data_IF_385444699417
#
_entry.id   IF_385444699417
#
_cell.length_a   1.000
_cell.length_b   1.000
_cell.length_c   1.000
_cell.angle_alpha   90.00
_cell.angle_beta   90.00
_cell.angle_gamma   90.00
#
_symmetry.space_group_name_H-M   'P 1'
#
loop_
_entity.id
_entity.type
_entity.pdbx_description
1 polymer ?
#
# COMPACT_ATOMS: atom_id res chain seq x y z
N UNK A 1 10.74 12.48 -10.37
CA UNK A 1 10.44 11.05 -11.06
C UNK A 1 8.60 11.48 -11.03
N UNK A 2 8.52 11.63 -12.69
CA UNK A 2 7.15 11.45 -12.96
C UNK A 2 5.83 9.94 -12.76
N UNK A 3 4.86 10.03 -13.36
CA UNK A 3 3.81 8.85 -13.03
C UNK A 3 4.25 8.29 -14.06
N UNK A 4 5.02 8.55 -15.51
CA UNK A 4 5.12 8.30 -17.29
C UNK A 4 6.33 7.42 -16.63
N UNK A 5 8.00 8.51 -15.67
CA UNK A 5 8.47 7.14 -16.10
C UNK A 5 8.79 6.21 -15.04
N UNK A 6 7.42 6.00 -14.22
CA UNK A 6 7.19 4.59 -13.65
C UNK A 6 6.39 3.63 -14.13
N UNK A 7 6.45 3.83 -15.68
CA UNK A 7 5.68 2.79 -16.27
C UNK A 7 4.03 2.58 -16.07
N UNK A 8 3.25 1.38 -16.60
CA UNK A 8 2.34 1.30 -16.71
C UNK A 8 1.78 0.22 -15.34
N UNK A 9 3.10 -0.22 -14.75
CA UNK A 9 2.70 -1.43 -13.79
C UNK A 9 3.50 -1.07 -12.35
N UNK A 10 3.07 0.13 -11.41
CA UNK A 10 3.47 0.70 -10.04
C UNK A 10 2.99 -0.27 -9.33
N UNK A 11 4.22 -0.55 -8.35
CA UNK A 11 4.38 -1.51 -7.33
C UNK A 11 4.34 -0.63 -6.05
N UNK A 12 3.96 -0.28 -4.79
CA UNK A 12 3.48 0.24 -3.70
C UNK A 12 3.66 -0.19 -2.70
N UNK A 13 4.96 -0.03 -2.15
CA UNK A 13 5.30 -1.03 -0.39
C UNK A 13 5.33 0.35 0.45
N UNK A 14 5.15 -0.86 1.31
CA UNK A 14 5.21 0.01 2.94
C UNK A 14 4.87 -0.91 3.79
N UNK A 15 5.51 -0.26 4.84
CA UNK A 15 4.86 -0.43 6.47
C UNK A 15 3.44 -0.46 6.62
N UNK A 16 2.54 -1.45 7.21
CA UNK A 16 1.16 -1.09 7.62
C UNK A 16 0.74 0.25 8.10
N UNK A 17 -0.29 1.03 7.48
CA UNK A 17 -0.48 2.71 8.31
C UNK A 17 0.73 3.53 7.44
N UNK A 18 0.95 3.39 6.42
CA UNK A 18 1.89 3.99 5.57
C UNK A 18 1.15 4.85 4.74
N UNK A 19 -0.02 5.02 3.80
CA UNK A 19 -0.91 5.55 3.43
C UNK A 19 -0.95 5.18 2.12
N UNK A 20 -0.10 3.84 2.00
CA UNK A 20 0.20 3.04 0.51
C UNK A 20 -1.00 2.64 -0.06
N UNK A 21 -2.31 2.52 0.46
CA UNK A 21 -3.29 2.10 -0.27
C UNK A 21 -4.39 3.65 -0.53
N UNK A 22 -4.30 4.79 0.08
CA UNK A 22 -4.61 6.11 -0.66
C UNK A 22 -3.42 6.85 -1.80
N UNK A 23 -2.48 6.25 -1.51
CA UNK A 23 -1.74 6.54 -2.51
C UNK A 23 -2.08 5.74 -3.69
N UNK A 24 -1.89 4.66 -3.60
CA UNK A 24 -2.55 3.98 -4.62
C UNK A 24 -3.73 4.15 -5.60
N UNK A 25 -4.59 4.68 -4.92
CA UNK A 25 -5.66 4.78 -5.13
C UNK A 25 -5.75 6.57 -5.83
N UNK A 26 -5.45 7.14 -5.06
CA UNK A 26 -4.78 8.45 -6.18
C UNK A 26 -4.18 8.57 -7.54
N UNK A 27 -3.26 7.72 -7.28
CA UNK A 27 -2.41 7.48 -8.47
C UNK A 27 -2.86 6.80 -9.41
N UNK A 28 -3.95 5.80 -9.16
CA UNK A 28 -4.42 4.72 -10.10
C UNK A 28 -6.24 5.89 -10.75
N UNK A 29 -6.47 6.24 -9.91
CA UNK A 29 -7.15 7.32 -10.53
C UNK A 29 -6.37 8.49 -11.36
N UNK A 30 -5.52 9.03 -11.16
CA UNK A 30 -4.55 10.18 -11.83
C UNK A 30 -4.25 9.26 -13.20
N UNK A 31 -4.07 8.61 -13.59
CA UNK A 31 -3.28 7.70 -14.32
C UNK A 31 -4.21 6.74 -15.12
N UNK A 32 -5.51 7.00 -14.73
CA UNK A 32 -6.54 5.96 -15.10
C UNK A 32 -6.50 4.39 -15.23
N UNK A 33 -5.67 3.53 -14.33
CA UNK A 33 -5.52 2.66 -14.28
C UNK A 33 -6.26 1.72 -13.35
N UNK A 34 -6.08 0.23 -13.61
CA UNK A 34 -6.91 -0.69 -12.34
C UNK A 34 -6.11 -0.34 -10.97
N UNK A 35 -6.57 -0.67 -10.36
CA UNK A 35 -6.05 -0.73 -8.86
C UNK A 35 -6.28 -1.82 -7.88
N UNK A 36 -4.97 -2.79 -7.61
CA UNK A 36 -5.00 -3.86 -6.90
C UNK A 36 -4.72 -3.80 -5.51
N UNK A 37 -5.16 -3.70 -4.53
CA UNK A 37 -4.99 -3.92 -3.06
C UNK A 37 -4.70 -5.46 -2.76
N UNK A 38 -3.39 -5.66 -2.38
CA UNK A 38 -2.93 -6.98 -2.15
C UNK A 38 -4.18 -7.43 -0.93
N UNK A 39 -4.46 -6.60 0.10
CA UNK A 39 -5.30 -6.74 1.62
C UNK A 39 -6.58 -7.55 0.53
N UNK A 40 -7.68 -7.16 -0.26
CA UNK A 40 -8.43 -7.72 -0.71
C UNK A 40 -8.40 -8.44 -1.18
N UNK A 41 -6.87 -9.28 -2.16
CA UNK A 41 -6.85 -10.57 -2.54
C UNK A 41 -6.40 -11.64 -1.77
N UNK A 42 -5.88 -11.10 -0.36
CA UNK A 42 -5.76 -11.94 0.57
C UNK A 42 -6.41 -12.44 1.78
N UNK A 43 -7.53 -11.37 1.88
CA UNK A 43 -8.61 -11.74 2.38
C UNK A 43 -9.91 -12.21 2.02
N UNK A 44 -11.21 -12.38 2.20
CA UNK A 44 -12.29 -12.63 2.00
C UNK A 44 -12.98 -11.18 2.49
N UNK A 45 -13.60 -10.68 0.86
CA UNK A 45 -14.44 -9.69 1.26
C UNK A 45 -15.97 -9.49 2.32
N UNK A 46 -16.00 -8.71 2.87
CA UNK A 46 -17.08 -8.58 3.65
C UNK A 46 -16.59 -8.79 5.17
N UNK A 47 -15.50 -9.84 5.69
CA UNK A 47 -15.07 -10.29 6.68
C UNK A 47 -14.44 -8.97 7.83
N UNK A 48 -14.46 -9.77 8.79
CA UNK A 48 -13.41 -8.99 9.42
C UNK A 48 -12.02 -9.42 9.36
N UNK A 49 -11.23 -9.36 8.08
CA UNK A 49 -9.58 -9.71 7.73
C UNK A 49 -9.44 -11.44 7.78
N UNK A 50 -11.02 -12.06 7.11
CA UNK A 50 -10.19 -13.49 7.30
C UNK A 50 -9.79 -14.04 6.12
N UNK A 51 -8.19 -14.63 6.43
CA UNK A 51 -7.20 -14.59 5.59
C UNK A 51 -7.79 -15.92 4.42
N UNK A 52 -7.49 -15.96 3.62
CA UNK A 52 -7.74 -16.82 2.27
C UNK A 52 -6.74 -17.85 2.47
N UNK A 53 -7.15 -19.50 1.95
CA UNK A 53 -6.03 -20.29 1.56
C UNK A 53 -4.65 -20.03 0.72
N UNK A 54 -3.18 -20.09 1.12
CA UNK A 54 -2.22 -19.73 0.55
C UNK A 54 -1.98 -19.80 -1.76
N UNK A 55 -3.11 -21.29 -1.55
CA UNK A 55 -3.15 -21.28 -3.61
C UNK A 55 -4.11 -20.32 -4.01
N UNK A 56 -5.11 -20.01 -3.36
CA UNK A 56 -6.00 -19.18 -3.51
C UNK A 56 -5.23 -17.88 -3.72
N UNK A 57 -4.73 -17.50 -3.01
CA UNK A 57 -4.35 -15.81 -2.52
C UNK A 57 -3.33 -15.60 -3.86
N UNK A 58 -2.49 -16.82 -3.97
CA UNK A 58 -1.65 -16.83 -5.45
C UNK A 58 -2.26 -16.92 -6.68
N UNK A 59 -3.13 -17.48 -6.66
CA UNK A 59 -3.81 -17.68 -8.12
C UNK A 59 -4.11 -16.17 -8.33
N UNK A 60 -4.82 -15.86 -7.28
CA UNK A 60 -5.73 -14.16 -7.83
C UNK A 60 -4.41 -13.46 -7.24
N UNK A 61 -3.38 -13.75 -7.06
CA UNK A 61 -2.43 -12.88 -7.03
C UNK A 61 -1.38 -12.66 -8.52
N UNK A 62 -1.52 -13.88 -9.33
CA UNK A 62 -0.89 -14.17 -10.72
C UNK A 62 -1.96 -13.66 -11.63
N UNK A 63 -3.38 -14.14 -11.49
CA UNK A 63 -3.99 -13.35 -12.60
C UNK A 63 -3.93 -11.70 -12.16
N UNK A 64 -3.89 -11.05 -11.09
CA UNK A 64 -4.05 -9.65 -11.38
C UNK A 64 -2.51 -8.99 -11.50
N UNK A 65 -1.26 -10.02 -11.38
CA UNK A 65 -0.07 -8.80 -11.92
C UNK A 65 0.00 -9.57 -13.71
N UNK A 66 -0.97 -10.09 -14.10
CA UNK A 66 -1.04 -10.63 -15.46
C UNK A 66 -1.40 -9.38 -16.39
N UNK A 67 -1.60 -8.24 -15.97
CA UNK A 67 -2.43 -7.57 -16.61
C UNK A 67 -0.97 -6.29 -17.06
N UNK A 68 -1.68 -6.00 -18.33
CA UNK A 68 -0.70 -4.89 -18.88
C UNK A 68 -0.57 -3.60 -18.56
N UNK A 69 -1.37 -3.01 -17.18
CA UNK A 69 -0.92 -2.00 -16.29
C UNK A 69 -2.01 -2.54 -15.16
N UNK A 70 -1.65 -1.49 -14.04
CA UNK A 70 -1.80 -1.88 -12.63
C UNK A 70 -1.17 -0.60 -11.96
N UNK A 71 -1.50 -0.34 -10.94
CA UNK A 71 -0.75 0.20 -9.59
C UNK A 71 -1.65 -0.52 -7.99
N UNK A 72 -0.80 -0.89 -7.75
CA UNK A 72 -0.66 -2.23 -6.79
C UNK A 72 -0.06 -2.10 -5.66
N UNK A 73 -0.79 -1.96 -4.47
CA UNK A 73 -0.09 -1.94 -3.14
C UNK A 73 -0.20 -3.33 -2.57
N UNK A 74 0.78 -3.09 -1.76
CA UNK A 74 0.85 -4.58 -0.60
C UNK A 74 2.11 -5.08 -0.26
N UNK A 75 2.47 -5.55 1.51
CA UNK A 75 3.19 -5.79 1.91
C UNK A 75 3.91 -7.41 2.01
N UNK A 76 3.22 -8.10 1.11
CA UNK A 76 3.21 -9.86 1.07
C UNK A 76 4.47 -9.85 0.77
N UNK A 77 5.06 -10.57 1.10
CA UNK A 77 6.38 -10.57 0.92
C UNK A 77 6.53 -12.24 -0.31
N UNK A 78 6.06 -12.59 -0.02
CA UNK A 78 5.74 -14.33 -0.21
C UNK A 78 5.44 -14.30 -1.66
N UNK A 79 4.52 -13.37 -2.31
CA UNK A 79 4.66 -12.38 -3.81
C UNK A 79 4.99 -11.86 -4.19
N UNK A 80 6.22 -10.75 -3.78
CA UNK A 80 6.51 -9.64 -4.09
C UNK A 80 7.91 -10.29 -5.54
N UNK A 81 8.51 -10.93 -5.22
CA UNK A 81 9.34 -12.00 -6.40
C UNK A 81 8.33 -11.73 -7.84
N UNK A 82 7.61 -12.41 -7.70
CA UNK A 82 6.63 -12.22 -9.39
C UNK A 82 6.09 -10.99 -9.63
N UNK A 83 5.67 -10.12 -8.71
CA UNK A 83 4.71 -9.00 -8.74
C UNK A 83 6.09 -7.94 -9.37
N UNK A 84 7.25 -8.09 -8.36
CA UNK A 84 8.29 -7.37 -8.78
C UNK A 84 9.21 -7.74 -10.58
N UNK A 85 8.79 -8.99 -10.87
CA UNK A 85 9.15 -9.11 -12.29
C UNK A 85 8.40 -8.62 -13.62
N UNK A 86 7.31 -8.25 -12.71
CA UNK A 86 6.26 -7.49 -13.82
C UNK A 86 6.40 -5.83 -13.73
N UNK A 87 6.52 -5.60 -12.75
CA UNK A 87 6.62 -4.27 -12.15
C UNK A 87 7.29 -3.22 -13.03
N UNK A 88 7.31 -1.83 -13.63
CA UNK A 88 7.59 -1.02 -14.43
C UNK A 88 8.38 -0.21 -13.59
N UNK A 89 8.32 0.07 -11.96
CA UNK A 89 8.15 1.10 -11.21
C UNK A 89 7.89 0.69 -10.40
N UNK A 90 8.53 1.19 -8.79
CA UNK A 90 8.56 0.61 -7.66
C UNK A 90 8.53 2.43 -7.03
N UNK A 91 7.45 2.57 -6.00
CA UNK A 91 7.25 3.61 -4.53
C UNK A 91 7.22 2.93 -3.05
N UNK A 92 8.52 3.72 -2.75
CA UNK A 92 8.55 2.88 -1.31
C UNK A 92 8.04 3.83 -0.74
N UNK A 93 6.98 3.98 0.69
CA UNK A 93 6.83 4.54 1.35
C UNK A 93 7.59 3.56 3.07
N UNK A 94 8.43 4.61 3.63
CA UNK A 94 9.27 3.99 4.58
C UNK A 94 9.34 5.41 5.85
N UNK A 95 7.79 5.51 6.53
CA UNK A 95 7.20 6.31 7.25
C UNK A 95 7.89 6.10 8.72
N UNK A 96 8.29 6.98 9.22
CA UNK A 96 8.81 7.08 11.14
C UNK A 96 6.85 6.00 11.45
N UNK A 97 7.68 5.41 12.78
CA UNK A 97 7.22 4.51 13.58
C UNK A 97 5.76 5.32 13.94
N UNK A 98 6.27 6.31 14.54
CA UNK A 98 5.82 7.28 15.29
C UNK A 98 3.85 7.86 14.39
N UNK A 99 4.95 8.67 13.20
CA UNK A 99 3.72 8.95 12.14
C UNK A 99 2.88 7.68 11.79
N UNK A 100 3.42 7.06 11.49
CA UNK A 100 2.54 5.18 11.31
C UNK A 100 1.13 5.17 12.44
N UNK A 101 2.20 5.07 13.61
CA UNK A 101 0.83 4.84 14.85
C UNK A 101 0.08 6.47 14.78
N UNK A 102 -0.05 7.43 14.87
CA UNK A 102 -0.61 8.25 14.77
C UNK A 102 -2.02 8.25 13.78
N UNK A 103 -1.58 7.80 12.33
CA UNK A 103 -2.24 8.01 11.58
C UNK A 103 -3.37 6.70 11.71
N UNK A 104 -2.80 5.24 12.31
CA UNK A 104 -3.30 4.61 13.16
C UNK A 104 -4.86 4.71 13.90
N UNK A 105 -4.24 5.60 15.08
CA UNK A 105 -4.99 6.10 16.03
C UNK A 105 -6.24 6.76 15.56
N UNK A 106 -5.42 7.85 14.14
CA UNK A 106 -6.60 9.02 13.49
C UNK A 106 -7.84 8.03 12.83
N UNK A 107 -7.01 7.14 12.26
CA UNK A 107 -8.34 6.26 11.42
C UNK A 107 -9.23 5.70 12.05
N UNK A 108 -8.77 5.03 12.98
CA UNK A 108 -9.64 4.01 13.88
C UNK A 108 -10.51 5.14 14.88
N UNK A 109 -10.21 5.94 15.10
CA UNK A 109 -11.25 6.85 16.04
C UNK A 109 -12.11 7.46 14.79
N UNK A 110 -11.47 7.84 13.82
CA UNK A 110 -12.54 9.43 13.36
C UNK A 110 -12.87 8.76 11.50
N UNK A 111 -12.19 7.80 11.25
CA UNK A 111 -12.39 7.18 10.04
C UNK A 111 -13.58 6.01 10.01
N UNK A 112 -14.68 5.99 8.96
CA UNK A 112 -15.76 5.21 8.91
C UNK A 112 -15.16 3.49 8.56
N UNK A 113 -14.39 3.94 7.30
CA UNK A 113 -13.88 3.35 6.28
C UNK A 113 -12.57 2.98 5.07
N UNK A 114 -11.74 2.14 5.78
CA UNK A 114 -10.19 1.78 4.77
C UNK A 114 -10.19 1.74 3.66
N UNK A 115 -9.56 2.80 2.67
CA UNK A 115 -9.02 2.17 1.35
C UNK A 115 -8.56 0.68 1.54
N UNK A 116 -8.98 -0.04 0.49
CA UNK A 116 -8.72 -1.50 0.45
C UNK A 116 -8.61 -2.39 1.76
N UNK A 117 -9.59 -1.89 2.07
CA UNK A 117 -10.20 -2.95 3.62
C UNK A 117 -11.28 -3.39 3.19
N UNK A 118 -11.38 -4.45 3.85
CA UNK A 118 -12.52 -5.64 3.76
C UNK A 118 -13.59 -5.80 4.55
N UNK A 119 -13.37 -4.64 5.42
CA UNK A 119 -14.33 -4.64 6.88
C UNK A 119 -15.77 -4.40 6.02
N UNK A 120 -17.09 -4.70 6.35
CA UNK A 120 -18.30 -4.64 5.64
C UNK A 120 -18.45 -3.24 6.28
N UNK A 121 -19.39 -2.49 5.44
CA UNK A 121 -19.46 -0.67 5.49
C UNK A 121 -19.89 -0.23 7.02
N UNK A 122 -20.50 -1.29 7.24
CA UNK A 122 -20.84 -0.63 8.89
C UNK A 122 -20.63 -0.90 10.17
N UNK A 123 -19.41 -1.60 9.77
CA UNK A 123 -18.49 -1.97 10.94
C UNK A 123 -16.78 -0.98 10.98
N UNK A 124 -17.07 -0.74 11.88
CA UNK A 124 -15.31 -0.33 12.26
C UNK A 124 -14.16 -1.04 12.67
N UNK A 125 -13.12 -0.48 12.11
CA UNK A 125 -11.75 -1.68 12.38
C UNK A 125 -11.71 -1.22 14.48
N UNK A 126 -11.33 -2.17 15.04
CA UNK A 126 -10.87 -1.64 16.54
C UNK A 126 -9.62 -1.41 16.67
N UNK A 127 -8.97 -0.85 17.68
CA UNK A 127 -7.75 -0.76 18.24
C UNK A 127 -7.30 -2.16 18.95
N UNK A 128 -6.82 -2.87 18.03
CA UNK A 128 -5.82 -4.30 18.43
C UNK A 128 -4.32 -3.71 19.33
N UNK A 129 -4.38 -4.53 20.32
CA UNK A 129 -3.05 -4.97 20.87
C UNK A 129 -2.06 -5.34 20.34
N UNK A 130 -2.56 -5.93 19.24
CA UNK A 130 -1.38 -6.93 18.42
C UNK A 130 -1.39 -5.76 17.27
N UNK A 131 -2.16 -5.27 16.81
CA UNK A 131 -1.24 -4.28 15.94
C UNK A 131 -0.13 -3.37 16.53
N UNK A 132 -1.23 -2.20 17.43
CA UNK A 132 -0.38 -1.19 18.31
C UNK A 132 0.99 -1.87 18.19
N UNK A 133 1.45 -3.29 18.78
CA UNK A 133 2.32 -4.30 19.48
C UNK A 133 3.76 -4.43 17.97
N UNK A 134 2.68 -4.69 16.92
CA UNK A 134 3.01 -4.96 15.41
C UNK A 134 3.77 -3.75 15.16
N UNK A 135 3.30 -2.49 15.16
CA UNK A 135 3.28 -0.78 14.65
C UNK A 135 4.79 -0.34 15.44
N UNK A 136 4.87 -1.12 16.53
CA UNK A 136 5.66 -0.73 17.60
C UNK A 136 6.96 -1.70 17.24
N UNK A 137 7.24 -3.31 17.61
CA UNK A 137 8.11 -3.74 17.40
C UNK A 137 8.42 -4.38 16.08
N UNK A 138 7.52 -4.89 15.20
CA UNK A 138 8.00 -5.40 13.85
C UNK A 138 8.67 -4.28 12.89
N UNK A 139 8.31 -3.28 13.28
CA UNK A 139 8.66 -2.12 12.43
C UNK A 139 10.40 -2.45 11.80
N UNK A 140 10.96 -2.25 12.54
CA UNK A 140 12.94 -2.42 12.00
C UNK A 140 13.21 -3.46 11.25
N UNK A 141 12.35 -5.01 11.10
CA UNK A 141 12.79 -6.11 10.35
C UNK A 141 12.29 -5.50 8.80
N UNK A 142 10.99 -5.03 9.07
CA UNK A 142 10.32 -5.45 7.81
C UNK A 142 10.71 -4.13 6.67
N UNK A 143 11.35 -2.21 7.16
CA UNK A 143 11.85 -1.98 7.29
C UNK A 143 12.66 -2.10 6.24
N UNK A 144 14.10 -2.62 7.12
CA UNK A 144 15.52 -3.44 6.55
C UNK A 144 15.59 -3.99 5.33
N UNK A 145 14.48 -4.54 5.50
CA UNK A 145 14.30 -5.76 4.09
C UNK A 145 13.75 -4.91 2.60
N UNK A 146 12.72 -3.99 3.12
CA UNK A 146 11.88 -3.52 1.92
C UNK A 146 12.93 -1.88 1.70
N UNK A 147 14.08 -1.71 2.23
CA UNK A 147 14.80 -0.98 1.84
C UNK A 147 16.25 -1.20 1.22
N UNK A 148 16.74 -2.80 1.36
CA UNK A 148 17.29 -3.29 0.61
C UNK A 148 16.76 -3.89 -0.88
N UNK A 149 15.49 -4.34 -0.79
CA UNK A 149 15.09 -4.48 -2.00
C UNK A 149 14.69 -3.16 -2.79
N UNK A 150 14.34 -2.44 -2.11
CA UNK A 150 14.39 -1.22 -2.90
C UNK A 150 15.74 -0.62 -3.69
N UNK A 151 17.16 -0.83 -2.47
CA UNK A 151 18.39 -0.32 -3.42
C UNK A 151 18.79 -1.34 -4.37
N UNK A 152 18.31 -3.17 -4.26
CA UNK A 152 18.69 -3.93 -5.17
C UNK A 152 17.46 -3.44 -6.41
N UNK A 153 16.63 -3.09 -6.79
CA UNK A 153 15.92 -2.71 -7.92
C UNK A 153 16.25 -1.46 -8.24
N UNK A 154 16.77 -2.22 -9.91
CA UNK A 154 16.99 -0.93 -11.03
C UNK A 154 16.41 -0.32 -12.00
N UNK A 155 14.64 -0.63 -12.16
CA UNK A 155 14.27 -0.13 -12.88
C UNK A 155 13.50 1.06 -11.99
N UNK A 156 12.68 2.22 -12.51
CA UNK A 156 12.30 3.49 -12.21
C UNK A 156 11.84 3.27 -10.89
N UNK A 157 12.52 3.84 -9.64
CA UNK A 157 11.73 4.04 -8.01
C UNK A 157 12.24 5.03 -7.22
N UNK A 158 10.87 5.22 -6.38
CA UNK A 158 10.71 6.64 -5.50
C UNK A 158 10.70 6.15 -4.40
N UNK A 159 11.74 6.62 -3.17
CA UNK A 159 11.40 6.40 -1.87
C UNK A 159 11.03 7.85 -1.42
N UNK A 160 9.70 7.72 -0.69
CA UNK A 160 9.01 8.72 0.28
C UNK A 160 9.49 8.03 1.76
N UNK A 161 10.16 9.03 2.39
CA UNK A 161 10.41 8.41 3.70
C UNK A 161 9.73 9.38 5.25
N UNK A 162 9.37 10.50 4.50
CA UNK A 162 8.45 11.79 5.40
C UNK A 162 7.05 11.89 4.78
N UNK A 163 6.51 12.66 5.46
CA UNK A 163 4.70 13.02 4.89
C UNK A 163 5.08 14.54 4.23
N UNK A 164 6.01 15.06 4.41
CA UNK A 164 6.27 16.40 3.57
C UNK A 164 7.25 15.61 2.25
N UNK A 165 7.65 14.82 1.85
CA UNK A 165 7.94 14.11 0.78
C UNK A 165 6.53 13.30 0.22
N UNK A 166 5.31 12.95 0.48
CA UNK A 166 4.38 12.18 0.23
C UNK A 166 3.57 13.54 -0.31
N UNK A 167 3.62 14.54 0.52
CA UNK A 167 2.55 15.96 0.63
C UNK A 167 3.22 16.78 -1.06
N UNK A 168 4.60 16.75 -1.33
CA UNK A 168 5.23 17.36 -2.50
C UNK A 168 4.96 16.55 -3.76
N UNK A 169 4.81 14.96 -3.68
CA UNK A 169 4.73 13.86 -4.36
C UNK A 169 3.03 14.14 -4.92
N UNK A 170 2.44 14.29 -3.83
CA UNK A 170 0.88 14.46 -4.45
C UNK A 170 0.60 15.58 -5.11
N UNK A 171 1.39 17.09 -4.88
CA UNK A 171 1.41 18.36 -5.37
C UNK A 171 1.94 18.09 -6.83
N UNK A 172 3.11 17.30 -6.90
CA UNK A 172 4.23 17.44 -8.54
C UNK A 172 3.34 16.47 -9.38
N UNK A 173 2.48 15.49 -8.57
CA UNK A 173 1.20 14.80 -9.43
C UNK A 173 -0.17 15.32 -9.59
N UNK A 174 -0.42 15.88 -8.70
CA UNK A 174 -1.81 16.93 -8.70
C UNK A 174 -2.60 16.08 -8.67
N UNK A 175 -2.47 14.88 -7.43
CA UNK A 175 -2.99 13.87 -7.03
C UNK A 175 -4.21 14.39 -6.02
N UNK A 176 -5.55 13.91 -6.25
CA UNK A 176 -6.74 14.47 -5.29
C UNK A 176 -6.53 13.35 -4.12
N UNK A 177 -6.52 13.94 -2.89
CA UNK A 177 -6.79 12.76 -1.65
C UNK A 177 -8.10 11.87 -1.87
N UNK A 178 -8.65 10.92 -2.11
CA UNK A 178 -9.44 9.92 -2.48
C UNK A 178 -10.48 10.10 -0.80
N UNK A 179 -9.50 10.72 0.59
CA UNK A 179 -10.40 10.87 1.64
C UNK A 179 -10.82 12.33 1.87
N UNK A 180 -10.74 13.04 0.95
CA UNK A 180 -11.00 14.65 1.10
C UNK A 180 -10.36 15.48 2.41
N UNK A 181 -9.40 14.71 2.54
CA UNK A 181 -8.34 15.57 3.62
C UNK A 181 -7.09 16.50 3.20
N UNK A 182 -7.17 17.36 3.21
CA UNK A 182 -6.27 18.81 2.99
C UNK A 182 -4.81 18.15 3.79
N UNK A 183 -3.93 17.64 2.62
CA UNK A 183 -2.57 16.95 2.80
C UNK A 183 -1.53 17.96 2.56
#
# INVERSE_FOLDING_TARGET
MSLNELGPRICILGPSNSGKSTLAQAIASKVKRPIIHLDQLYHFPDTQWQAREEAEFRELHLNAISGESWVMDGNYVRTLPERLTRASGLILLDLPPTQRFVRYLRRTLFDAQRIGGVVPANQREHLTWEMTRYLLLTARSHRQRNQQMFNEWTLPKLLLSSSLEITRAYRYWELIDPQGSSR
#
